data_IF_762808845970
#
_entry.id   IF_762808845970
#
_cell.length_a   1.000
_cell.length_b   1.000
_cell.length_c   1.000
_cell.angle_alpha   90.00
_cell.angle_beta   90.00
_cell.angle_gamma   90.00
#
_symmetry.space_group_name_H-M   'P 1'
#
loop_
_entity.id
_entity.type
_entity.pdbx_description
1 polymer ?
#
# COMPACT_ATOMS: atom_id res chain seq x y z
N UNK A 1 -16.74 58.55 -16.90
CA UNK A 1 -15.44 57.88 -16.78
C UNK A 1 -15.28 56.91 -15.24
N UNK A 2 -15.41 57.45 -14.01
CA UNK A 2 -15.27 56.54 -13.01
C UNK A 2 -15.99 55.26 -12.94
N UNK A 3 -17.03 55.42 -13.66
CA UNK A 3 -18.19 53.99 -13.49
C UNK A 3 -17.84 53.19 -14.05
N UNK A 4 -17.02 53.50 -15.24
CA UNK A 4 -16.64 52.12 -16.08
C UNK A 4 -15.31 51.18 -15.72
N UNK A 5 -14.49 52.18 -15.02
CA UNK A 5 -13.49 51.99 -14.19
C UNK A 5 -13.71 50.74 -13.34
N UNK A 6 -14.92 51.37 -12.74
CA UNK A 6 -15.14 50.46 -11.35
C UNK A 6 -15.84 48.78 -11.90
N UNK A 7 -16.54 49.10 -12.86
CA UNK A 7 -17.35 47.83 -13.30
C UNK A 7 -16.03 46.56 -14.39
N UNK A 8 -14.84 47.58 -14.90
CA UNK A 8 -13.59 46.48 -15.30
C UNK A 8 -12.91 45.71 -14.01
N UNK A 9 -12.61 46.86 -13.11
CA UNK A 9 -12.16 46.04 -12.12
C UNK A 9 -12.89 45.09 -10.89
N UNK A 10 -14.22 45.51 -10.72
CA UNK A 10 -14.98 43.91 -10.75
C UNK A 10 -15.01 43.05 -11.52
N UNK A 11 -15.13 43.89 -12.62
CA UNK A 11 -15.31 42.25 -13.57
C UNK A 11 -13.86 41.15 -13.61
N UNK A 12 -13.02 41.95 -13.25
CA UNK A 12 -11.22 41.66 -13.44
C UNK A 12 -11.26 40.44 -12.03
N UNK A 13 -11.85 41.23 -10.29
CA UNK A 13 -11.84 40.43 -9.51
C UNK A 13 -12.42 39.65 -9.78
N UNK A 14 -13.72 38.87 -10.10
CA UNK A 14 -14.64 38.23 -10.12
C UNK A 14 -13.91 36.91 -11.05
N UNK A 15 -13.36 37.88 -12.40
CA UNK A 15 -12.59 36.36 -13.27
C UNK A 15 -11.69 35.54 -12.33
N UNK A 16 -11.02 36.24 -11.38
CA UNK A 16 -9.60 36.03 -10.60
C UNK A 16 -10.23 35.16 -9.37
N UNK A 17 -11.05 35.71 -8.98
CA UNK A 17 -11.61 34.06 -7.75
C UNK A 17 -12.66 33.34 -8.05
N UNK A 18 -13.05 33.52 -9.00
CA UNK A 18 -13.50 32.59 -10.26
C UNK A 18 -12.35 31.94 -10.77
N UNK A 19 -11.44 32.33 -11.51
CA UNK A 19 -10.29 31.30 -11.53
C UNK A 19 -9.31 30.68 -11.07
N UNK A 20 -9.57 30.96 -9.82
CA UNK A 20 -8.91 30.54 -8.65
C UNK A 20 -9.49 29.08 -8.29
N UNK A 21 -10.79 29.25 -8.00
CA UNK A 21 -11.45 27.89 -7.75
C UNK A 21 -11.99 27.32 -8.38
N UNK A 22 -11.81 27.56 -9.82
CA UNK A 22 -11.92 26.41 -11.29
C UNK A 22 -10.83 25.84 -11.63
N UNK A 23 -9.96 25.89 -10.75
CA UNK A 23 -8.39 25.17 -11.35
C UNK A 23 -8.88 24.02 -11.37
N UNK A 24 -9.55 23.30 -12.36
CA UNK A 24 -9.93 21.66 -12.91
C UNK A 24 -8.13 21.54 -12.69
N UNK A 25 -8.14 20.79 -11.68
CA UNK A 25 -6.99 19.62 -11.02
C UNK A 25 -7.53 18.49 -12.18
N UNK A 26 -6.71 18.11 -12.76
CA UNK A 26 -7.15 16.26 -13.50
C UNK A 26 -6.07 16.05 -12.42
N UNK A 27 -6.55 14.80 -11.90
CA UNK A 27 -6.14 14.30 -10.82
C UNK A 27 -5.72 12.51 -11.58
N UNK A 28 -4.53 12.08 -11.62
CA UNK A 28 -4.55 11.14 -12.53
C UNK A 28 -3.34 9.97 -11.04
N UNK A 29 -4.44 9.35 -10.95
CA UNK A 29 -4.24 8.31 -9.71
C UNK A 29 -3.19 7.68 -10.38
N UNK A 30 -1.92 7.47 -10.13
CA UNK A 30 -0.87 6.38 -10.20
C UNK A 30 -0.98 4.85 -9.08
N UNK A 31 -0.96 3.79 -9.20
CA UNK A 31 -1.10 3.15 -7.87
C UNK A 31 -0.17 2.16 -8.28
N UNK A 32 0.96 2.60 -7.16
CA UNK A 32 2.21 1.53 -7.06
C UNK A 32 2.07 0.01 -6.04
N UNK A 33 2.31 -0.63 -5.81
CA UNK A 33 2.82 -1.62 -4.80
C UNK A 33 4.28 -1.78 -4.92
N UNK A 34 4.78 -1.62 -3.30
CA UNK A 34 6.06 -1.21 -3.08
C UNK A 34 6.28 -2.30 -1.72
N UNK A 35 7.13 -3.23 -2.14
CA UNK A 35 7.89 -3.97 -1.14
C UNK A 35 8.57 -3.12 0.31
N UNK A 36 7.70 -3.69 1.32
CA UNK A 36 8.46 -2.48 2.61
C UNK A 36 9.85 -3.71 2.36
N UNK A 37 10.29 -3.55 4.13
CA UNK A 37 11.76 -3.71 5.00
C UNK A 37 11.01 -5.22 4.87
N UNK A 38 12.22 -6.27 5.05
CA UNK A 38 11.91 -7.64 5.78
C UNK A 38 12.54 -7.65 7.51
N UNK A 39 11.21 -7.98 8.11
CA UNK A 39 11.24 -7.84 9.38
C UNK A 39 10.98 -9.51 9.75
N UNK A 40 12.75 -9.98 10.29
CA UNK A 40 12.88 -11.37 10.83
C UNK A 40 13.34 -11.12 12.11
N UNK A 41 12.85 -12.05 12.96
CA UNK A 41 13.39 -12.27 14.27
C UNK A 41 13.12 -13.55 14.58
N UNK A 42 13.65 -14.23 15.94
CA UNK A 42 13.87 -15.42 15.97
C UNK A 42 13.04 -15.64 17.70
N UNK A 43 12.49 -16.31 18.04
CA UNK A 43 11.79 -16.18 19.84
C UNK A 43 12.30 -17.63 19.95
N UNK A 44 13.46 -17.66 21.54
CA UNK A 44 13.67 -18.96 22.17
C UNK A 44 13.30 -19.14 22.91
N UNK A 45 12.52 -20.11 23.50
CA UNK A 45 11.99 -20.66 25.37
C UNK A 45 10.94 -19.82 25.04
N UNK A 46 9.20 -20.28 24.65
CA UNK A 46 8.15 -19.41 24.57
C UNK A 46 7.37 -20.58 25.69
N UNK A 47 7.32 -19.75 26.74
CA UNK A 47 6.73 -20.32 28.31
C UNK A 47 4.98 -20.68 27.45
N UNK A 48 4.48 -22.03 27.37
CA UNK A 48 2.95 -22.41 26.76
C UNK A 48 2.22 -21.29 28.02
N UNK A 49 1.05 -20.73 27.93
CA UNK A 49 -0.03 -20.17 29.13
C UNK A 49 -0.66 -20.85 29.27
N UNK A 50 -1.42 -22.18 28.89
CA UNK A 50 -2.08 -23.09 29.20
C UNK A 50 -1.24 -24.42 28.63
N UNK A 51 -1.93 -24.89 29.68
CA UNK A 51 -1.28 -26.74 29.55
C UNK A 51 -2.76 -27.86 29.89
N UNK A 52 -2.86 -28.59 29.53
CA UNK A 52 -3.90 -29.52 29.57
C UNK A 52 -3.80 -30.60 28.90
N UNK A 53 -4.18 -31.68 29.86
CA UNK A 53 -4.22 -33.14 28.82
C UNK A 53 -5.72 -33.14 28.78
N UNK A 54 -5.48 -33.42 27.61
CA UNK A 54 -7.12 -33.81 26.52
C UNK A 54 -7.10 -35.60 26.19
N UNK A 55 -7.83 -35.87 27.42
CA UNK A 55 -8.33 -36.85 27.64
C UNK A 55 -7.11 -38.25 27.95
N UNK A 56 -7.24 -39.58 27.56
CA UNK A 56 -6.13 -39.97 27.82
C UNK A 56 -4.73 -40.12 27.48
N UNK A 57 -3.93 -40.93 28.12
CA UNK A 57 -2.26 -40.77 27.36
C UNK A 57 -2.65 -41.69 26.36
N UNK A 58 -2.09 -41.16 24.92
CA UNK A 58 -1.75 -42.13 23.86
C UNK A 58 -0.19 -42.95 23.53
N UNK A 59 -0.11 -43.95 23.58
CA UNK A 59 1.19 -44.68 23.16
C UNK A 59 1.53 -45.17 21.79
N UNK A 60 2.56 -45.09 21.31
CA UNK A 60 2.74 -45.60 19.95
C UNK A 60 3.07 -47.11 20.39
N UNK A 61 2.44 -47.82 20.09
CA UNK A 61 1.87 -49.42 20.19
C UNK A 61 2.72 -49.95 19.37
N UNK A 62 3.66 -50.98 19.92
CA UNK A 62 4.52 -52.06 19.16
C UNK A 62 3.89 -53.23 20.10
N UNK A 63 3.72 -54.00 18.64
CA UNK A 63 3.18 -55.49 18.40
C UNK A 63 4.08 -56.44 18.33
N UNK A 64 4.13 -57.61 19.41
CA UNK A 64 4.87 -58.76 19.32
C UNK A 64 4.10 -60.10 19.26
N UNK A 65 4.29 -61.05 18.22
CA UNK A 65 4.15 -62.19 18.51
C UNK A 65 3.57 -62.89 19.58
N UNK A 66 2.78 -63.51 19.63
CA UNK A 66 2.96 -64.41 21.39
C UNK A 66 2.97 -65.15 21.03
N UNK A 67 3.63 -65.70 22.55
CA UNK A 67 4.75 -67.53 22.41
C UNK A 67 3.82 -68.40 22.30
N UNK A 68 2.59 -67.87 22.93
CA UNK A 68 1.56 -69.32 22.94
C UNK A 68 0.61 -69.44 21.71
N UNK A 69 0.51 -68.43 21.73
CA UNK A 69 -0.85 -68.08 20.02
C UNK A 69 0.37 -67.68 19.03
N UNK A 70 0.93 -68.23 18.45
CA UNK A 70 1.69 -67.65 17.27
C UNK A 70 0.77 -66.98 16.13
N UNK A 71 -0.69 -67.07 16.52
CA UNK A 71 -1.41 -66.11 15.38
C UNK A 71 -1.96 -65.15 15.46
N UNK A 72 -1.58 -64.45 16.75
CA UNK A 72 -2.50 -63.36 17.49
C UNK A 72 -1.22 -62.97 17.81
N UNK A 73 -1.17 -60.92 17.56
CA UNK A 73 -0.57 -59.95 17.53
C UNK A 73 -0.45 -59.07 19.01
N UNK A 74 0.14 -59.46 20.01
CA UNK A 74 -0.16 -58.88 21.24
C UNK A 74 0.83 -57.53 21.62
N UNK A 75 0.11 -56.69 22.08
CA UNK A 75 0.60 -55.17 22.51
C UNK A 75 2.33 -55.91 23.15
N UNK A 76 3.09 -55.22 23.19
CA UNK A 76 4.64 -54.73 23.95
C UNK A 76 4.39 -54.07 24.33
N UNK A 77 4.14 -53.67 25.73
CA UNK A 77 3.91 -52.82 26.37
C UNK A 77 5.02 -52.15 26.91
N UNK A 78 5.96 -52.69 27.00
CA UNK A 78 7.60 -52.55 27.38
C UNK A 78 8.31 -51.35 26.27
N UNK A 79 8.33 -52.25 25.04
CA UNK A 79 8.49 -51.35 23.62
C UNK A 79 7.56 -50.30 23.39
N UNK A 80 6.55 -50.63 23.76
CA UNK A 80 4.97 -49.48 23.32
C UNK A 80 5.77 -48.35 24.40
N UNK A 81 6.03 -48.15 25.67
CA UNK A 81 6.71 -47.57 26.54
C UNK A 81 7.82 -46.98 25.55
N UNK A 82 8.56 -47.65 25.36
CA UNK A 82 10.18 -47.26 25.18
C UNK A 82 10.19 -46.60 24.02
N UNK A 83 9.37 -46.62 22.98
CA UNK A 83 9.01 -46.39 21.43
C UNK A 83 8.24 -44.55 21.72
N UNK A 84 7.42 -44.77 22.41
CA UNK A 84 6.92 -43.73 22.94
C UNK A 84 7.82 -42.55 23.77
N UNK A 85 8.56 -42.95 24.66
CA UNK A 85 9.50 -42.07 25.26
C UNK A 85 10.85 -41.66 23.92
N UNK A 86 10.89 -42.51 23.39
CA UNK A 86 12.08 -42.07 22.28
C UNK A 86 11.53 -41.44 21.39
N UNK A 87 10.20 -41.40 20.80
CA UNK A 87 10.03 -40.87 20.32
C UNK A 87 9.75 -39.16 20.71
N UNK A 88 9.13 -39.23 21.68
CA UNK A 88 8.99 -37.67 22.57
C UNK A 88 9.95 -37.13 22.42
N UNK A 89 11.11 -37.70 22.84
CA UNK A 89 12.45 -36.70 22.93
C UNK A 89 13.05 -36.25 21.46
N UNK A 90 11.94 -36.60 20.09
CA UNK A 90 12.48 -36.38 19.10
C UNK A 90 12.44 -34.68 18.85
N UNK A 91 13.37 -34.22 18.49
CA UNK A 91 13.26 -32.76 18.17
C UNK A 91 12.33 -33.26 16.53
N UNK A 92 11.52 -32.05 16.17
CA UNK A 92 10.47 -31.93 14.98
C UNK A 92 10.96 -30.71 14.85
N UNK A 93 11.26 -30.44 13.61
CA UNK A 93 11.94 -28.84 12.66
C UNK A 93 10.30 -28.73 11.69
N UNK A 94 9.68 -27.58 11.87
CA UNK A 94 8.81 -27.19 10.82
C UNK A 94 9.05 -25.52 9.75
N UNK A 95 8.97 -25.88 9.31
CA UNK A 95 9.34 -25.08 7.87
C UNK A 95 7.89 -24.68 6.98
N UNK A 96 7.47 -23.64 7.21
CA UNK A 96 6.08 -22.94 5.84
C UNK A 96 6.09 -21.88 5.57
N UNK A 97 5.87 -21.47 4.50
CA UNK A 97 5.31 -20.25 3.98
C UNK A 97 4.11 -20.19 4.26
N UNK A 98 3.44 -19.11 4.98
CA UNK A 98 2.09 -18.96 5.52
C UNK A 98 1.69 -18.74 4.59
N UNK A 99 1.72 -17.38 3.76
CA UNK A 99 1.27 -16.25 2.96
C UNK A 99 2.18 -15.61 1.66
N UNK A 100 2.21 -16.10 0.78
CA UNK A 100 2.57 -14.80 -0.33
C UNK A 100 1.55 -14.28 -1.28
N UNK A 101 1.21 -13.18 -0.69
CA UNK A 101 -0.03 -12.56 -1.55
C UNK A 101 0.22 -11.07 -2.08
N UNK A 102 -0.71 -10.23 -1.96
CA UNK A 102 -0.91 -8.75 -2.39
C UNK A 102 -0.25 -8.07 -0.95
N UNK A 103 -0.66 -8.71 0.31
CA UNK A 103 -0.32 -7.75 1.33
C UNK A 103 1.36 -8.32 2.04
N UNK A 104 1.89 -8.99 1.01
CA UNK A 104 3.09 -9.48 1.23
C UNK A 104 3.54 -11.21 1.43
N UNK A 105 4.83 -11.20 1.96
CA UNK A 105 5.26 -12.69 2.56
C UNK A 105 5.43 -13.20 4.11
N UNK A 106 5.07 -13.72 4.59
CA UNK A 106 5.56 -14.37 5.63
C UNK A 106 5.45 -15.96 5.58
N UNK A 107 6.60 -16.18 6.13
CA UNK A 107 7.27 -17.95 6.51
C UNK A 107 7.40 -17.95 7.52
N UNK A 108 7.71 -18.85 8.34
CA UNK A 108 7.90 -19.66 9.80
C UNK A 108 8.42 -20.61 10.22
N UNK A 109 9.53 -20.97 10.68
CA UNK A 109 10.23 -21.81 11.24
C UNK A 109 10.11 -22.15 12.35
N UNK A 110 9.97 -23.47 12.89
CA UNK A 110 9.17 -24.02 14.14
C UNK A 110 10.49 -25.04 14.67
N UNK A 111 10.57 -25.38 16.13
CA UNK A 111 11.17 -26.29 16.40
C UNK A 111 10.85 -26.70 17.90
N UNK A 112 10.26 -27.86 18.09
CA UNK A 112 9.44 -28.72 19.15
C UNK A 112 10.56 -29.33 19.45
N UNK A 113 10.48 -29.45 20.88
CA UNK A 113 11.53 -31.07 21.40
C UNK A 113 10.60 -31.26 22.79
N UNK A 114 10.07 -32.27 23.28
CA UNK A 114 9.82 -33.09 24.18
C UNK A 114 8.07 -32.22 24.40
N UNK A 115 7.28 -32.11 23.06
CA UNK A 115 6.20 -31.58 23.30
C UNK A 115 6.10 -30.17 23.67
N UNK A 116 7.31 -29.46 23.73
CA UNK A 116 7.72 -27.58 24.08
C UNK A 116 8.11 -27.24 22.60
N UNK A 117 7.82 -25.89 22.78
CA UNK A 117 8.34 -25.05 21.58
C UNK A 117 9.71 -24.43 21.80
N UNK A 118 10.48 -24.74 21.73
CA UNK A 118 11.83 -24.61 21.56
C UNK A 118 12.48 -23.04 21.11
N UNK A 119 12.08 -22.98 19.65
CA UNK A 119 12.51 -21.91 18.85
C UNK A 119 10.98 -21.81 17.53
N UNK A 120 10.69 -20.43 17.66
CA UNK A 120 9.99 -20.08 16.75
C UNK A 120 10.67 -18.84 16.20
N UNK A 121 11.09 -18.71 14.46
CA UNK A 121 11.87 -17.75 14.01
C UNK A 121 10.31 -17.29 12.65
N UNK A 122 10.52 -16.06 12.67
CA UNK A 122 9.46 -15.66 11.26
C UNK A 122 10.30 -14.73 10.28
N UNK A 123 9.94 -14.54 9.15
CA UNK A 123 10.40 -13.91 8.52
C UNK A 123 8.85 -13.05 7.27
N UNK A 124 8.86 -11.81 7.63
CA UNK A 124 7.76 -11.37 7.38
C UNK A 124 8.17 -10.21 6.55
N UNK A 125 8.03 -9.80 5.13
CA UNK A 125 8.02 -9.07 4.26
C UNK A 125 6.59 -8.02 3.64
N UNK A 126 6.23 -7.39 4.11
CA UNK A 126 4.87 -6.34 3.85
C UNK A 126 5.23 -6.17 2.29
N UNK A 127 3.89 -5.92 1.53
CA UNK A 127 3.48 -4.69 0.50
C UNK A 127 2.76 -3.62 1.34
N UNK A 128 3.28 -2.49 0.77
CA UNK A 128 2.16 -1.11 0.39
C UNK A 128 1.87 -0.73 -0.58
N UNK A 129 1.07 -0.27 -0.46
CA UNK A 129 -0.12 0.27 -1.99
C UNK A 129 0.04 1.93 -1.91
N UNK A 130 1.28 2.61 -2.64
CA UNK A 130 1.41 3.88 -2.52
C UNK A 130 0.46 4.23 -3.97
N UNK A 131 -0.49 5.40 -3.29
CA UNK A 131 -1.17 5.85 -4.44
C UNK A 131 -0.79 7.25 -4.52
N UNK A 132 -0.31 7.51 -5.65
CA UNK A 132 0.56 8.87 -5.97
C UNK A 132 -0.35 9.87 -7.16
N UNK A 133 -1.22 10.69 -6.18
CA UNK A 133 -2.10 11.56 -6.85
C UNK A 133 -1.08 12.86 -7.73
N UNK A 134 -0.86 12.71 -9.19
CA UNK A 134 -0.59 13.85 -9.89
C UNK A 134 -1.35 14.42 -10.11
N UNK A 135 -1.30 16.05 -9.72
CA UNK A 135 -1.71 17.52 -9.90
C UNK A 135 -1.86 17.86 -11.08
N UNK A 136 -2.22 18.07 -12.29
CA UNK A 136 -1.58 19.16 -13.53
C UNK A 136 -2.74 20.30 -13.17
N UNK A 137 -1.90 21.60 -13.53
CA UNK A 137 -3.42 22.55 -13.16
C UNK A 137 -3.52 22.67 -15.07
N UNK A 138 -4.61 22.15 -14.89
CA UNK A 138 -5.33 22.41 -16.70
C UNK A 138 -5.41 23.88 -16.92
N UNK A 139 -5.75 24.71 -15.83
CA UNK A 139 -6.59 26.14 -16.17
C UNK A 139 -5.87 27.09 -15.80
N UNK A 140 -4.92 27.60 -16.63
CA UNK A 140 -4.47 29.04 -16.01
C UNK A 140 -4.29 30.11 -16.46
N UNK A 141 -4.54 31.41 -15.30
CA UNK A 141 -4.96 32.58 -15.38
C UNK A 141 -4.09 33.15 -15.77
N UNK A 142 -3.94 34.60 -16.66
CA UNK A 142 -2.64 35.39 -17.01
C UNK A 142 -3.18 36.88 -16.88
N UNK A 143 -2.26 37.91 -16.97
CA UNK A 143 -2.68 38.97 -17.32
C UNK A 143 -1.74 39.59 -18.38
N UNK A 144 -2.01 40.57 -19.57
CA UNK A 144 -1.43 40.60 -20.59
C UNK A 144 -1.08 42.25 -20.86
N UNK A 145 -0.41 42.44 -20.71
CA UNK A 145 0.18 44.16 -21.46
C UNK A 145 0.59 44.53 -22.91
N UNK A 146 0.80 45.07 -23.86
CA UNK A 146 0.99 45.06 -25.28
C UNK A 146 1.03 46.33 -25.53
N UNK A 147 2.48 46.78 -26.22
CA UNK A 147 2.37 47.86 -26.73
C UNK A 147 2.52 47.82 -28.15
N UNK A 148 1.98 48.92 -29.01
CA UNK A 148 1.91 48.68 -29.92
C UNK A 148 2.76 49.79 -30.81
N UNK A 149 3.35 50.13 -32.13
CA UNK A 149 4.24 50.71 -32.46
C UNK A 149 3.75 52.38 -33.12
N UNK A 150 2.22 52.44 -33.26
CA UNK A 150 1.81 53.38 -32.79
C UNK A 150 1.82 54.56 -31.64
N UNK A 151 2.40 54.47 -30.57
CA UNK A 151 2.03 54.34 -29.35
C UNK A 151 0.78 54.26 -28.36
N UNK A 152 0.84 53.23 -29.24
CA UNK A 152 -0.87 52.41 -28.39
C UNK A 152 -0.81 51.50 -27.13
N UNK A 153 -1.47 51.50 -26.46
CA UNK A 153 -1.23 50.52 -25.40
C UNK A 153 -2.36 49.18 -25.14
N UNK A 154 -2.48 48.70 -25.09
CA UNK A 154 -3.40 47.19 -24.73
C UNK A 154 -3.14 46.77 -23.16
N UNK A 155 -4.20 46.73 -21.75
CA UNK A 155 -4.12 45.47 -21.17
C UNK A 155 -5.43 44.82 -21.48
N UNK A 156 -4.64 43.75 -20.93
CA UNK A 156 -6.19 42.62 -21.16
C UNK A 156 -5.31 41.29 -19.97
N UNK A 157 -6.33 40.31 -20.08
CA UNK A 157 -6.45 39.17 -19.71
C UNK A 157 -6.89 38.17 -20.11
N UNK A 158 -6.70 36.53 -19.89
CA UNK A 158 -7.38 35.40 -20.20
C UNK A 158 -6.86 34.48 -19.67
N UNK A 159 -6.93 33.14 -19.94
CA UNK A 159 -6.71 32.10 -19.56
C UNK A 159 -6.34 30.90 -20.51
N UNK A 160 -5.50 29.71 -19.68
CA UNK A 160 -4.81 28.67 -20.67
C UNK A 160 -6.00 28.04 -20.10
N UNK A 161 -6.65 26.41 -21.24
CA UNK A 161 -7.14 25.51 -20.76
C UNK A 161 -5.99 24.46 -21.96
N UNK A 162 -5.41 23.66 -21.13
CA UNK A 162 -4.25 22.69 -21.93
C UNK A 162 -3.29 24.36 -21.64
N UNK A 163 -2.75 23.92 -23.44
CA UNK A 163 -2.38 24.66 -24.46
C UNK A 163 -2.75 25.74 -25.01
N UNK A 164 -4.07 25.72 -25.18
CA UNK A 164 -4.87 26.59 -25.69
C UNK A 164 -5.35 27.99 -25.24
N UNK A 165 -4.80 29.11 -25.31
CA UNK A 165 -5.67 30.56 -24.61
C UNK A 165 -6.54 30.80 -25.15
N UNK A 166 -7.29 31.71 -24.00
CA UNK A 166 -8.39 32.77 -25.11
C UNK A 166 -7.68 34.00 -24.12
N UNK A 167 -7.57 34.73 -24.63
CA UNK A 167 -7.66 36.47 -24.49
C UNK A 167 -8.07 37.41 -24.77
N UNK A 168 -8.58 38.54 -23.87
CA UNK A 168 -9.35 39.53 -24.25
C UNK A 168 -8.52 40.82 -23.94
N UNK A 169 -8.20 41.40 -24.71
CA UNK A 169 -7.79 42.66 -24.81
C UNK A 169 -8.60 44.30 -24.81
N UNK A 170 -8.63 45.32 -23.82
CA UNK A 170 -8.87 46.80 -24.20
C UNK A 170 -7.54 47.69 -24.87
N UNK A 171 -7.87 48.08 -25.92
CA UNK A 171 -6.96 48.72 -26.25
C UNK A 171 -7.92 50.41 -26.52
N UNK A 172 -6.75 51.75 -26.95
CA UNK A 172 -8.32 52.63 -26.22
C UNK A 172 -9.24 53.01 -26.73
N UNK A 173 -9.20 52.17 -27.71
CA UNK A 173 -10.27 52.80 -28.84
C UNK A 173 -11.50 51.46 -29.02
N UNK A 174 -10.87 50.19 -28.79
CA UNK A 174 -11.88 48.83 -29.35
C UNK A 174 -10.84 47.57 -28.31
N UNK A 175 -11.54 46.98 -28.25
CA UNK A 175 -12.17 45.06 -27.47
C UNK A 175 -11.32 44.37 -28.83
N UNK A 176 -10.61 43.42 -28.34
CA UNK A 176 -9.62 42.46 -28.87
C UNK A 176 -9.69 41.01 -28.70
N UNK A 177 -10.62 40.32 -28.78
CA UNK A 177 -10.36 38.90 -28.83
C UNK A 177 -9.57 38.15 -29.53
N UNK A 178 -8.28 36.97 -28.82
CA UNK A 178 -7.21 36.04 -29.45
C UNK A 178 -7.04 34.86 -28.88
N UNK A 179 -6.86 34.11 -29.71
CA UNK A 179 -6.55 32.19 -29.44
C UNK A 179 -4.98 32.86 -28.93
N UNK A 180 -4.54 31.81 -28.34
CA UNK A 180 -3.22 31.87 -27.88
C UNK A 180 -2.71 30.35 -27.61
N UNK A 181 -1.78 29.97 -28.34
CA UNK A 181 -0.90 28.37 -28.26
C UNK A 181 0.51 28.79 -26.97
N UNK A 182 0.56 27.50 -26.39
CA UNK A 182 1.73 27.39 -25.44
C UNK A 182 2.71 25.99 -25.81
N UNK A 183 3.87 27.07 -26.49
CA UNK A 183 4.94 26.12 -26.65
C UNK A 183 6.03 25.67 -25.53
#
# INVERSE_FOLDING_TARGET
>A
MKKYIILVVTCLFIGFISGRQTVSIKEKEVTKYVQGGTIRDTIAQLVPDTVYLAGELQYKYVYKTDTIYNDVPVIDREESIAETVRDWNRTREYNKLLFDDDNGKLSIALSLKCNELQRLSYSFTPIHKEITIVKKRVFVPFVSASFYTHNSFSIGGGFFYHDIGLRAEWTTRELNFGVMYKF
#
